data_IF_572468913442
#
_entry.id   IF_572468913442
#
_cell.length_a   1.000
_cell.length_b   1.000
_cell.length_c   1.000
_cell.angle_alpha   90.00
_cell.angle_beta   90.00
_cell.angle_gamma   90.00
#
_symmetry.space_group_name_H-M   'P 1'
#
loop_
_entity.id
_entity.type
_entity.pdbx_description
1 polymer ?
#
# COMPACT_ATOMS: atom_id res chain seq x y z
N UNK A 1 -4.50 -16.95 25.68
CA UNK A 1 -3.28 -17.05 24.63
C UNK A 1 -3.61 -16.73 23.11
N UNK A 2 -3.20 -15.35 23.11
CA UNK A 2 -3.25 -15.16 21.25
C UNK A 2 -2.10 -15.88 20.70
N UNK A 3 -2.12 -16.55 19.85
CA UNK A 3 -0.93 -17.68 19.41
C UNK A 3 -1.12 -16.82 18.22
N UNK A 4 -0.62 -15.48 17.98
CA UNK A 4 -0.91 -15.35 16.26
C UNK A 4 0.14 -16.32 15.83
N UNK A 5 -0.45 -17.12 14.54
CA UNK A 5 0.23 -18.05 13.54
C UNK A 5 1.64 -17.34 13.51
N UNK A 6 2.86 -18.05 13.10
CA UNK A 6 4.02 -17.79 12.91
C UNK A 6 4.30 -16.91 11.19
N UNK A 7 4.98 -15.77 11.54
CA UNK A 7 4.54 -14.67 10.29
C UNK A 7 5.37 -15.82 9.09
N UNK A 8 4.69 -15.86 8.10
CA UNK A 8 5.34 -16.05 6.79
C UNK A 8 6.52 -15.38 6.05
N UNK A 9 7.42 -15.79 5.74
CA UNK A 9 8.68 -14.94 5.19
C UNK A 9 8.35 -14.26 4.37
N UNK A 10 7.76 -14.35 3.30
CA UNK A 10 7.37 -13.74 2.07
C UNK A 10 6.34 -12.54 2.59
N UNK A 11 5.86 -12.65 4.10
CA UNK A 11 4.94 -11.07 4.32
C UNK A 11 6.00 -10.38 4.81
N UNK A 12 6.88 -10.98 5.57
CA UNK A 12 8.36 -9.75 5.58
C UNK A 12 9.00 -9.24 4.67
N UNK A 13 9.35 -10.02 3.55
CA UNK A 13 10.03 -9.36 2.27
C UNK A 13 8.53 -8.22 1.38
N UNK A 14 7.29 -8.69 1.80
CA UNK A 14 6.22 -7.80 0.75
C UNK A 14 6.14 -6.78 1.81
N UNK A 15 6.37 -6.38 3.24
CA UNK A 15 6.21 -5.21 4.31
C UNK A 15 7.50 -4.22 3.71
N UNK A 16 8.80 -4.90 3.66
CA UNK A 16 9.93 -4.64 3.73
C UNK A 16 9.68 -3.89 2.18
N UNK A 17 9.66 -4.10 0.89
CA UNK A 17 9.43 -4.01 0.04
C UNK A 17 8.30 -2.85 -0.41
N UNK A 18 6.78 -2.84 0.39
CA UNK A 18 6.25 -1.52 1.04
C UNK A 18 6.66 -0.32 1.43
N UNK A 19 7.70 -0.45 2.35
CA UNK A 19 8.33 0.63 2.47
C UNK A 19 9.47 1.16 1.43
N UNK A 20 9.83 1.03 0.47
CA UNK A 20 10.67 1.04 -0.59
C UNK A 20 10.05 1.68 -1.84
N UNK A 21 8.47 1.14 -1.90
CA UNK A 21 7.54 1.64 -2.66
C UNK A 21 7.03 2.81 -2.44
N UNK A 22 7.13 3.03 -1.13
CA UNK A 22 6.33 4.43 -0.91
C UNK A 22 7.35 5.48 -0.94
N UNK A 23 8.51 5.21 -0.51
CA UNK A 23 9.80 6.34 -1.28
C UNK A 23 9.83 6.47 -2.46
N UNK A 24 9.64 5.45 -3.03
CA UNK A 24 9.94 6.05 -4.92
C UNK A 24 8.44 6.42 -5.07
N UNK A 25 7.38 6.53 -4.80
CA UNK A 25 6.39 6.98 -5.02
C UNK A 25 6.08 8.73 -5.16
N UNK A 26 6.33 8.79 -3.28
CA UNK A 26 6.87 10.60 -2.82
C UNK A 26 7.91 11.25 -3.65
N UNK A 27 9.39 10.26 -4.15
CA UNK A 27 10.00 10.49 -4.59
C UNK A 27 9.74 11.22 -6.37
N UNK A 28 8.87 10.68 -6.95
CA UNK A 28 8.74 10.73 -7.78
C UNK A 28 7.64 12.09 -8.09
N UNK A 29 7.36 12.42 -7.22
CA UNK A 29 6.63 13.70 -6.99
C UNK A 29 7.54 14.69 -6.31
N UNK A 30 8.64 14.82 -6.02
CA UNK A 30 9.63 15.94 -5.58
C UNK A 30 9.29 15.23 -3.94
N UNK A 31 8.86 14.73 -3.38
CA UNK A 31 8.50 14.79 -1.70
C UNK A 31 9.56 13.89 -1.14
N UNK A 32 10.71 14.28 -0.16
CA UNK A 32 11.38 13.12 1.06
C UNK A 32 9.77 12.95 2.15
N UNK A 33 10.53 11.67 2.16
CA UNK A 33 9.29 10.62 3.39
C UNK A 33 10.18 10.60 4.41
N UNK A 34 10.09 10.62 5.39
CA UNK A 34 10.01 9.90 6.91
C UNK A 34 9.08 8.52 7.09
N UNK A 35 9.85 7.28 7.19
CA UNK A 35 8.79 6.25 7.67
C UNK A 35 8.77 6.07 9.54
N UNK A 36 8.12 5.86 9.87
CA UNK A 36 7.57 5.20 11.32
C UNK A 36 6.80 3.45 11.35
N UNK A 37 6.87 2.78 12.46
CA UNK A 37 6.04 1.78 11.77
C UNK A 37 4.86 2.06 12.95
N UNK A 38 4.85 3.36 13.95
CA UNK A 38 4.28 3.53 14.71
C UNK A 38 2.67 4.18 14.38
N UNK A 39 1.37 4.00 14.41
CA UNK A 39 0.45 4.48 13.64
C UNK A 39 -0.18 5.89 14.18
N UNK A 40 0.30 6.42 13.72
CA UNK A 40 -0.94 7.57 14.91
C UNK A 40 -2.15 7.61 14.19
N UNK A 41 -2.76 7.86 15.70
CA UNK A 41 -4.30 7.43 15.36
C UNK A 41 -5.22 8.98 14.77
N UNK A 42 -5.36 9.38 13.98
CA UNK A 42 -6.36 10.80 13.63
C UNK A 42 -6.85 10.96 15.19
N UNK A 43 -7.31 12.08 15.00
CA UNK A 43 -8.08 12.90 16.15
C UNK A 43 -9.23 12.87 15.75
N UNK A 44 -9.81 12.44 17.07
CA UNK A 44 -11.83 12.02 16.92
C UNK A 44 -12.40 13.65 16.42
N UNK A 45 -13.25 13.20 15.25
CA UNK A 45 -13.76 14.15 14.37
C UNK A 45 -13.18 14.71 13.23
N UNK A 46 -11.96 13.91 12.90
CA UNK A 46 -11.40 14.82 11.45
C UNK A 46 -12.21 13.44 10.17
N UNK A 47 -12.62 14.81 9.33
CA UNK A 47 -12.66 13.53 8.27
C UNK A 47 -11.49 13.35 7.18
N UNK A 48 -11.89 11.60 7.43
CA UNK A 48 -10.91 10.99 6.52
C UNK A 48 -11.09 10.09 5.27
N UNK A 49 -9.98 10.30 4.51
CA UNK A 49 -10.32 9.00 3.38
C UNK A 49 -9.57 7.83 3.39
N UNK A 50 -10.26 7.48 3.19
CA UNK A 50 -9.65 5.65 3.00
C UNK A 50 -9.56 4.81 1.43
N UNK A 51 -8.43 4.76 1.00
CA UNK A 51 -8.41 3.81 -0.46
C UNK A 51 -7.48 2.33 0.10
N UNK A 52 -9.03 1.31 -0.15
CA UNK A 52 -8.59 0.05 -0.33
C UNK A 52 -8.38 -0.81 -1.88
N UNK A 53 -7.57 -1.47 -1.94
CA UNK A 53 -6.93 -1.87 -3.27
C UNK A 53 -6.64 -3.80 -3.07
N UNK A 54 -7.60 -4.28 -3.17
CA UNK A 54 -7.08 -5.83 -2.97
C UNK A 54 -6.27 -6.13 -4.09
N UNK A 55 -5.68 -7.85 -4.15
CA UNK A 55 -4.49 -7.88 -4.30
C UNK A 55 -4.94 -9.58 -4.33
N UNK A 56 -4.26 -10.58 -5.62
CA UNK A 56 -4.34 -11.77 -5.54
C UNK A 56 -3.29 -12.29 -6.43
N UNK A 57 -2.32 -13.74 -6.11
CA UNK A 57 -1.79 -14.07 -6.97
C UNK A 57 -1.70 -15.78 -6.82
N UNK A 58 -0.85 -16.90 -7.27
CA UNK A 58 -1.28 -18.04 -6.99
C UNK A 58 -0.77 -18.43 -5.49
N UNK A 59 -1.45 -18.91 -4.59
CA UNK A 59 -1.18 -18.89 -3.10
C UNK A 59 -1.22 -17.49 -2.00
N UNK A 60 -0.95 -16.46 -2.53
CA UNK A 60 -1.53 -15.12 -1.63
C UNK A 60 -2.31 -14.37 -1.79
N UNK A 61 -3.23 -13.43 -1.35
CA UNK A 61 -4.02 -12.80 -1.12
C UNK A 61 -4.50 -11.56 -0.13
N UNK A 62 -4.65 -10.33 -0.27
CA UNK A 62 -4.72 -9.82 0.58
C UNK A 62 -5.32 -8.17 -0.08
N UNK A 63 -4.82 -7.41 0.64
CA UNK A 63 -5.42 -5.56 0.34
C UNK A 63 -4.18 -4.73 0.96
N UNK A 64 -3.69 -3.62 0.10
CA UNK A 64 -3.51 -2.42 0.34
C UNK A 64 -4.50 -1.79 1.09
N UNK A 65 -4.22 -1.14 1.92
CA UNK A 65 -5.11 -0.39 3.16
C UNK A 65 -4.33 1.35 2.88
N UNK A 66 -4.53 2.24 2.32
CA UNK A 66 -4.05 4.03 2.49
C UNK A 66 -4.90 4.89 3.09
N UNK A 67 -4.76 5.38 4.34
CA UNK A 67 -5.86 5.89 5.21
C UNK A 67 -5.11 7.36 5.64
N UNK A 68 -5.73 8.39 5.51
CA UNK A 68 -5.38 9.97 5.48
C UNK A 68 -6.52 10.65 6.20
N UNK A 69 -6.39 12.02 6.76
CA UNK A 69 -7.10 13.29 6.78
C UNK A 69 -6.93 13.85 5.48
N UNK A 70 -8.47 14.57 5.29
CA UNK A 70 -8.67 15.24 3.82
C UNK A 70 -7.31 16.16 4.06
N UNK A 71 -7.42 16.96 5.31
CA UNK A 71 -6.43 18.05 5.54
C UNK A 71 -5.69 17.59 5.11
N UNK A 72 -4.57 16.27 5.13
CA UNK A 72 -3.29 15.97 4.89
C UNK A 72 -3.56 15.24 3.23
N UNK A 73 -4.46 15.24 2.71
CA UNK A 73 -4.06 14.69 1.32
C UNK A 73 -4.26 16.27 0.83
N UNK A 74 -4.96 17.40 0.69
CA UNK A 74 -5.57 18.43 0.50
C UNK A 74 -3.67 19.22 0.52
N UNK A 75 -3.03 19.04 1.81
CA UNK A 75 -1.60 19.29 1.86
C UNK A 75 -0.81 19.22 1.02
N UNK A 76 -1.07 17.64 0.87
CA UNK A 76 0.16 16.65 -0.32
C UNK A 76 -0.52 17.19 -1.55
N UNK A 77 -1.14 17.44 -2.22
CA UNK A 77 -1.76 17.84 -3.57
C UNK A 77 -1.47 19.11 -3.66
N UNK A 78 -1.17 20.12 -2.79
CA UNK A 78 -0.97 21.43 -3.24
C UNK A 78 0.95 21.32 -3.18
N UNK A 79 1.29 20.28 -2.27
CA UNK A 79 2.91 20.47 -2.51
C UNK A 79 3.26 19.92 -3.64
N UNK A 80 2.69 18.72 -4.23
CA UNK A 80 2.84 17.98 -5.13
C UNK A 80 2.60 18.95 -6.39
N UNK A 81 1.72 20.20 -6.58
CA UNK A 81 1.34 21.02 -7.68
C UNK A 81 -0.17 20.25 -8.53
N UNK A 82 -0.75 19.27 -7.65
CA UNK A 82 -1.58 18.80 -8.22
C UNK A 82 -2.71 19.93 -7.67
N UNK A 83 -3.41 20.29 -8.80
CA UNK A 83 -4.50 21.37 -8.25
C UNK A 83 -5.95 20.78 -8.63
N UNK A 84 -6.89 21.07 -7.71
CA UNK A 84 -8.40 20.77 -7.42
C UNK A 84 -9.03 19.21 -7.81
N UNK A 85 -8.12 18.30 -7.38
CA UNK A 85 -9.07 16.62 -7.22
C UNK A 85 -9.56 16.34 -5.61
N UNK A 86 -10.79 15.73 -6.38
CA UNK A 86 -11.15 15.17 -5.49
C UNK A 86 -10.21 14.12 -4.52
N UNK A 87 -10.42 14.15 -3.13
CA UNK A 87 -9.70 13.10 -2.04
C UNK A 87 -9.81 11.89 -2.38
N UNK A 88 -10.72 11.56 -2.74
CA UNK A 88 -11.42 9.79 -2.65
C UNK A 88 -10.54 9.29 -4.48
N UNK A 89 -10.27 10.24 -5.19
CA UNK A 89 -10.12 10.18 -6.63
C UNK A 89 -8.15 9.70 -6.23
N UNK A 90 -8.10 10.95 -6.02
CA UNK A 90 -6.49 11.05 -5.34
C UNK A 90 -6.32 10.21 -4.58
N UNK A 91 -6.57 9.66 -3.50
CA UNK A 91 -5.99 8.34 -2.98
C UNK A 91 -6.30 6.73 -3.55
N UNK A 92 -7.44 7.13 -4.64
CA UNK A 92 -7.35 5.88 -5.67
C UNK A 92 -6.31 5.42 -6.42
N UNK A 93 -5.59 6.74 -7.05
CA UNK A 93 -4.91 6.97 -7.76
C UNK A 93 -3.55 6.47 -7.22
N UNK A 94 -3.50 7.13 -5.91
CA UNK A 94 -1.90 7.07 -5.10
C UNK A 94 -2.15 5.43 -4.65
N UNK A 95 -3.40 4.60 -4.35
CA UNK A 95 -3.11 3.26 -4.22
C UNK A 95 -2.89 2.57 -5.04
N UNK A 96 -3.26 2.69 -6.55
CA UNK A 96 -3.04 2.16 -7.62
C UNK A 96 -1.75 2.22 -8.07
N UNK A 97 -0.66 3.25 -7.90
CA UNK A 97 0.47 3.56 -8.08
C UNK A 97 1.37 2.44 -7.10
N UNK A 98 1.07 2.96 -5.66
CA UNK A 98 1.65 2.53 -4.75
C UNK A 98 1.45 0.40 -5.12
N UNK A 99 0.52 0.35 -5.31
CA UNK A 99 0.56 -1.36 -5.34
C UNK A 99 1.38 -1.61 -6.91
N UNK A 100 1.15 -0.90 -7.83
CA UNK A 100 2.03 -1.09 -8.65
C UNK A 100 3.23 -1.14 -8.49
N UNK A 101 3.98 -0.53 -8.47
CA UNK A 101 5.43 -0.43 -7.30
C UNK A 101 5.89 -1.28 -6.50
N UNK A 102 4.87 -1.60 -5.45
CA UNK A 102 4.92 -2.96 -4.81
C UNK A 102 5.07 -4.20 -5.85
N UNK A 103 4.21 -4.48 -6.19
CA UNK A 103 4.11 -5.66 -7.65
C UNK A 103 5.57 -6.08 -8.12
N UNK A 104 5.82 -4.64 -8.47
CA UNK A 104 7.02 -4.92 -9.44
C UNK A 104 8.29 -5.44 -8.54
N UNK A 105 8.30 -4.97 -7.07
CA UNK A 105 9.73 -5.07 -6.34
C UNK A 105 9.63 -6.73 -6.22
N UNK A 106 8.05 -6.82 -5.29
CA UNK A 106 7.67 -8.02 -5.00
C UNK A 106 7.93 -9.75 -6.19
N UNK A 107 7.60 -9.27 -7.16
CA UNK A 107 8.14 -9.74 -8.55
C UNK A 107 9.06 -10.17 -8.57
N UNK A 108 10.25 -9.69 -8.26
CA UNK A 108 11.73 -10.18 -8.43
C UNK A 108 11.92 -11.28 -6.91
N UNK A 109 11.17 -11.21 -6.33
CA UNK A 109 11.34 -12.06 -5.20
C UNK A 109 10.58 -13.23 -5.90
N UNK A 110 10.18 -13.44 -6.19
CA UNK A 110 8.86 -14.99 -7.03
C UNK A 110 7.75 -14.74 -6.20
N UNK A 111 6.79 -13.62 -5.92
CA UNK A 111 5.68 -13.31 -5.67
C UNK A 111 5.13 -12.65 -6.48
N UNK A 112 4.14 -13.12 -7.30
CA UNK A 112 3.70 -12.95 -8.38
C UNK A 112 1.99 -11.93 -8.06
N UNK A 113 1.06 -10.83 -8.25
CA UNK A 113 0.04 -10.67 -7.86
C UNK A 113 -0.68 -9.87 -8.72
N UNK A 114 -1.99 -9.86 -8.28
CA UNK A 114 -2.57 -9.13 -9.90
C UNK A 114 -4.05 -8.26 -9.19
N UNK A 115 -3.61 -6.96 -8.88
CA UNK A 115 -4.21 -5.79 -8.73
C UNK A 115 -5.74 -6.17 -8.86
N UNK A 116 -7.01 -5.57 -8.06
CA UNK A 116 -8.38 -5.04 -8.33
C UNK A 116 -8.08 -3.55 -8.42
N UNK A 117 -9.35 -3.22 -8.73
CA UNK A 117 -9.84 -1.60 -8.85
C UNK A 117 -9.64 -1.23 -7.78
N UNK A 118 -9.27 -0.04 -7.18
CA UNK A 118 -9.62 0.41 -5.72
C UNK A 118 -11.02 1.15 -5.06
N UNK A 119 -11.27 0.85 -4.15
CA UNK A 119 -11.97 1.06 -3.34
C UNK A 119 -12.06 2.37 -2.67
N UNK A 120 -12.79 3.31 -2.80
CA UNK A 120 -12.29 4.58 -1.56
C UNK A 120 -13.79 5.05 -1.01
N UNK A 121 -13.46 5.48 0.30
CA UNK A 121 -14.47 5.89 1.03
C UNK A 121 -13.98 7.25 1.60
N UNK A 122 -14.67 7.68 2.37
CA UNK A 122 -14.37 8.76 3.23
C UNK A 122 -15.78 9.26 4.18
N UNK A 123 -14.85 10.07 4.86
CA UNK A 123 -15.72 9.83 6.33
C UNK A 123 -15.15 10.50 7.68
N UNK A 124 -15.98 11.04 9.14
CA UNK A 124 -15.76 10.51 10.06
C UNK A 124 -15.71 9.10 10.88
N UNK A 125 -14.33 8.84 11.81
CA UNK A 125 -14.65 7.46 12.40
C UNK A 125 -14.48 6.77 11.78
N UNK A 126 -13.50 6.45 10.56
CA UNK A 126 -13.21 5.14 9.41
C UNK A 126 -12.76 4.08 10.30
N UNK A 127 -13.23 2.77 10.56
CA UNK A 127 -12.34 1.89 11.17
C UNK A 127 -12.09 0.56 10.06
N UNK A 128 -11.40 -0.02 10.63
CA UNK A 128 -11.01 -1.33 9.80
C UNK A 128 -10.90 -2.42 10.64
N UNK A 129 -11.05 -3.41 10.68
CA UNK A 129 -11.78 -5.00 11.27
C UNK A 129 -10.09 -5.20 11.01
N UNK A 130 -9.63 -6.44 12.04
CA UNK A 130 -8.50 -7.40 11.66
C UNK A 130 -8.82 -7.91 10.68
N UNK A 131 -7.86 -8.24 9.99
CA UNK A 131 -7.76 -9.43 8.39
C UNK A 131 -7.62 -10.49 9.23
N UNK A 132 -8.23 -11.52 8.48
CA UNK A 132 -8.06 -12.73 8.94
C UNK A 132 -6.37 -13.86 8.04
N UNK A 133 -5.73 -12.79 8.73
CA UNK A 133 -4.21 -13.29 7.93
C UNK A 133 -3.04 -12.49 8.73
N UNK A 134 -2.03 -12.07 8.27
CA UNK A 134 -1.14 -10.93 8.39
C UNK A 134 -1.34 -9.65 8.41
N UNK A 135 -0.59 -8.86 9.20
CA UNK A 135 -0.97 -7.41 8.75
C UNK A 135 0.47 -6.46 9.18
N UNK A 136 0.62 -5.37 8.20
CA UNK A 136 1.70 -4.42 8.94
C UNK A 136 1.06 -2.82 8.23
N UNK A 137 1.43 -2.29 9.66
CA UNK A 137 0.54 -0.93 9.53
C UNK A 137 2.54 0.02 8.81
N UNK A 138 2.31 0.97 8.22
CA UNK A 138 3.54 2.06 8.44
C UNK A 138 3.04 3.36 8.42
N UNK A 139 3.56 4.10 8.71
CA UNK A 139 3.27 5.74 8.33
C UNK A 139 4.60 6.53 7.82
N UNK A 140 3.81 6.79 6.68
CA UNK A 140 5.13 7.66 5.92
C UNK A 140 4.83 9.70 6.24
N UNK A 141 5.83 10.12 6.97
CA UNK A 141 5.78 11.67 7.39
C UNK A 141 6.46 12.87 5.73
N UNK A 142 5.78 13.63 5.93
CA UNK A 142 6.33 14.24 5.42
C UNK A 142 6.17 15.84 5.77
N UNK A 143 6.27 17.34 4.99
CA UNK A 143 6.33 18.64 5.55
C UNK A 143 4.74 18.91 5.36
N UNK A 144 3.65 18.89 6.66
CA UNK A 144 2.97 18.94 6.66
C UNK A 144 1.59 17.66 6.10
N UNK A 145 2.08 17.26 5.87
CA UNK A 145 1.12 15.75 5.87
C UNK A 145 1.73 14.29 6.17
N UNK A 146 0.31 13.60 6.37
CA UNK A 146 0.86 12.29 7.80
C UNK A 146 -0.07 11.31 6.67
N UNK A 147 0.78 9.78 6.17
CA UNK A 147 -0.30 8.61 5.39
C UNK A 147 -0.02 7.37 6.80
N UNK A 148 -1.03 6.56 6.43
CA UNK A 148 -0.73 5.33 6.82
C UNK A 148 -1.19 4.28 5.75
N UNK A 149 -0.69 3.45 5.65
CA UNK A 149 -0.36 2.47 5.00
C UNK A 149 -0.52 0.80 5.42
N UNK A 150 -1.40 0.01 5.41
CA UNK A 150 -1.72 -0.96 6.13
C UNK A 150 -1.47 -2.02 4.69
N UNK A 151 -0.58 -3.06 5.14
CA UNK A 151 -0.83 -4.49 4.31
C UNK A 151 -1.01 -5.70 4.88
N UNK A 152 -2.04 -5.87 4.05
CA UNK A 152 -3.29 -7.46 4.88
C UNK A 152 -2.53 -8.10 3.94
N UNK A 153 -1.63 -9.34 4.89
CA UNK A 153 -1.56 -10.83 3.46
C UNK A 153 -2.23 -12.22 4.09
N UNK A 154 -2.66 -12.86 3.31
CA UNK A 154 -2.87 -14.61 3.28
C UNK A 154 -2.62 -15.05 2.96
N UNK A 155 -1.46 -16.26 2.75
CA UNK A 155 -1.13 -17.31 2.22
C UNK A 155 -1.31 -18.64 2.46
N UNK A 156 -1.38 -19.40 1.43
CA UNK A 156 -1.81 -20.75 1.29
C UNK A 156 -0.53 -21.39 2.27
N UNK A 157 -0.89 -22.87 2.92
CA UNK A 157 0.22 -23.51 3.79
C UNK A 157 1.22 -23.82 2.80
N UNK A 158 0.81 -23.92 1.76
CA UNK A 158 1.85 -24.48 0.80
C UNK A 158 2.75 -23.11 -0.14
N UNK A 159 2.38 -22.10 0.16
CA UNK A 159 2.90 -20.71 -0.38
C UNK A 159 4.53 -20.73 -0.56
N UNK A 160 4.92 -21.22 -1.50
CA UNK A 160 6.63 -20.53 -1.67
C UNK A 160 6.66 -19.60 -2.75
N UNK A 161 7.81 -19.02 -2.56
CA UNK A 161 7.83 -17.64 -3.60
C UNK A 161 8.49 -18.49 -5.32
N UNK A 162 8.32 -18.39 -6.03
CA UNK A 162 8.43 -18.71 -7.28
C UNK A 162 9.86 -18.36 -7.77
N UNK A 163 11.21 -18.67 -7.08
CA UNK A 163 12.73 -17.99 -7.54
C UNK A 163 12.67 -18.01 -8.92
N UNK A 164 12.30 -19.17 -9.47
CA UNK A 164 12.76 -19.33 -11.20
C UNK A 164 12.39 -17.98 -11.90
N UNK A 165 11.42 -17.55 -11.27
CA UNK A 165 11.07 -15.89 -12.32
C UNK A 165 11.70 -14.27 -11.50
N UNK A 166 12.98 -14.93 -11.06
CA UNK A 166 14.36 -13.64 -10.55
C UNK A 166 14.52 -13.02 -12.12
N UNK A 167 13.81 -11.92 -12.49
CA UNK A 167 13.94 -11.77 -13.97
C UNK A 167 14.99 -11.13 -13.86
N UNK A 168 16.50 -11.18 -14.67
CA UNK A 168 17.75 -10.36 -14.73
C UNK A 168 16.69 -9.04 -15.97
N UNK A 169 15.55 -8.59 -16.11
CA UNK A 169 15.31 -7.22 -16.93
C UNK A 169 15.04 -6.49 -15.80
N UNK A 170 14.75 -4.98 -15.79
CA UNK A 170 14.26 -3.73 -15.37
C UNK A 170 12.49 -4.02 -15.75
N UNK A 171 11.41 -4.25 -15.44
CA UNK A 171 10.30 -4.33 -15.90
C UNK A 171 10.36 -2.27 -16.59
N UNK A 172 9.79 -2.85 -18.01
CA UNK A 172 10.02 -1.70 -18.68
C UNK A 172 8.42 -1.10 -18.18
N UNK A 173 8.09 0.15 -17.95
CA UNK A 173 6.95 0.91 -17.62
C UNK A 173 6.60 1.13 -19.02
N UNK A 174 5.04 -0.09 -19.25
CA UNK A 174 4.37 -0.46 -20.63
C UNK A 174 3.96 -1.70 -20.52
N UNK A 175 4.11 -2.62 -19.57
CA UNK A 175 4.01 -3.97 -20.02
C UNK A 175 2.14 -4.23 -19.63
N UNK A 176 1.63 -3.66 -20.39
CA UNK A 176 -0.31 -4.14 -20.20
C UNK A 176 -0.06 -5.26 -20.82
N UNK A 177 -0.14 -6.53 -19.90
CA UNK A 177 -1.25 -7.58 -20.46
C UNK A 177 -2.34 -7.39 -21.22
N UNK A 178 -2.54 -7.34 -22.43
CA UNK A 178 -3.98 -7.19 -23.41
C UNK A 178 -4.33 -8.90 -22.63
N UNK A 179 -5.86 -8.77 -22.48
CA UNK A 179 -6.72 -10.16 -22.25
C UNK A 179 -7.27 -10.64 -23.48
#
# INVERSE_FOLDING_TARGET
>A
MNTHPPEHPAFETMANHLTGAVRELFEAYGAAVDVSHTVESSSEGESQGMAVIGYAGKGVRGALILIATEATVCAWMTAAGLSDGDVADTLGEFSNMLLGRLKARILREGIAIFATTPTTATGTGLRLSNPPGQCAWSSFDGPGWHFNVRLDAKFDRSFEPNLSRRVSQPAQAGDYIEF
#
